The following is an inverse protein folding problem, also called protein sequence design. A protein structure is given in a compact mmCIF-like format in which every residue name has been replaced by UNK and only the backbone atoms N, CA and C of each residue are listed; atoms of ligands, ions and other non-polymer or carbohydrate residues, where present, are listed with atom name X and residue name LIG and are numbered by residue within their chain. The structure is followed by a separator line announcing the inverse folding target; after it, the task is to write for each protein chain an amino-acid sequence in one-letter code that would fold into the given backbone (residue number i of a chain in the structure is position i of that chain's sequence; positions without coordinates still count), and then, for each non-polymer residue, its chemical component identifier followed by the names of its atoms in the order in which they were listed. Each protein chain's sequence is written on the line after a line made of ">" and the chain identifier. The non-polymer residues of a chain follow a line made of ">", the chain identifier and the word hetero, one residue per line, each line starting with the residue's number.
data_IF_886805950161
#
_entry.id   IF_886805950161
#
_cell.length_a   1.000
_cell.length_b   1.000
_cell.length_c   1.000
_cell.angle_alpha   90.00
_cell.angle_beta   90.00
_cell.angle_gamma   90.00
#
_symmetry.space_group_name_H-M   'P 1'
#
loop_
_entity.id
_entity.type
_entity.pdbx_description
1 polymer ?
#
# COMPACT_ATOMS: atom_id res chain seq x y z
N UNK A 1 -17.68 28.85 16.32
CA UNK A 1 -18.06 28.91 14.87
C UNK A 1 -16.85 28.64 14.68
N UNK A 2 -17.26 27.39 13.06
CA UNK A 2 -16.51 27.12 12.36
C UNK A 2 -15.30 27.93 11.70
N UNK A 3 -14.18 28.35 11.90
CA UNK A 3 -13.18 29.16 10.82
C UNK A 3 -13.09 28.38 9.56
N UNK A 4 -13.50 29.29 8.41
CA UNK A 4 -13.06 28.73 7.06
C UNK A 4 -12.10 28.66 6.60
N UNK A 5 -11.03 28.58 7.42
CA UNK A 5 -9.27 28.62 7.54
C UNK A 5 -9.27 26.88 7.82
N UNK A 6 -9.77 26.82 8.87
CA UNK A 6 -9.78 25.47 9.33
C UNK A 6 -10.12 24.13 8.52
N UNK A 7 -11.77 23.95 7.88
CA UNK A 7 -11.86 23.26 6.48
C UNK A 7 -10.85 23.78 5.17
N UNK A 8 -11.01 24.43 5.07
CA UNK A 8 -9.95 24.58 4.11
C UNK A 8 -8.52 23.95 4.17
N UNK A 9 -7.65 23.45 5.67
CA UNK A 9 -7.14 22.72 5.77
C UNK A 9 -6.62 21.79 5.99
N UNK A 10 -8.11 21.12 6.62
CA UNK A 10 -8.67 20.03 6.72
C UNK A 10 -8.86 19.22 5.42
N UNK A 11 -9.36 19.97 4.35
CA UNK A 11 -9.58 19.26 2.94
C UNK A 11 -8.32 19.58 2.13
N UNK A 12 -7.19 20.53 2.56
CA UNK A 12 -5.70 20.18 2.14
C UNK A 12 -4.97 18.70 2.29
N UNK A 13 -5.07 18.30 4.04
CA UNK A 13 -4.57 17.04 4.39
C UNK A 13 -4.88 16.09 3.55
N UNK A 14 -6.35 16.29 3.20
CA UNK A 14 -6.94 15.02 3.29
C UNK A 14 -6.77 14.40 1.65
N UNK A 15 -6.57 15.65 0.92
CA UNK A 15 -6.14 15.56 -0.68
C UNK A 15 -4.68 15.57 -0.66
N UNK A 16 -3.88 15.98 0.19
CA UNK A 16 -2.06 15.60 0.78
C UNK A 16 -2.21 13.88 0.50
N UNK A 17 -2.78 13.62 1.41
CA UNK A 17 -2.96 11.87 2.53
C UNK A 17 -3.52 11.39 0.95
N UNK A 18 -4.41 11.65 0.25
CA UNK A 18 -4.88 10.65 -0.52
C UNK A 18 -3.58 10.67 -2.02
N UNK A 19 -3.05 12.01 -2.43
CA UNK A 19 -1.76 11.67 -3.39
C UNK A 19 -0.80 11.01 -3.07
N UNK A 20 -0.25 10.92 -1.33
CA UNK A 20 0.56 10.45 -1.24
C UNK A 20 0.24 8.49 -1.04
N UNK A 21 -1.38 8.53 -0.49
CA UNK A 21 -1.25 6.57 -1.14
C UNK A 21 -1.67 6.36 -2.32
N UNK A 22 -1.93 7.30 -3.56
CA UNK A 22 -2.23 7.12 -4.76
C UNK A 22 -0.82 7.07 -5.12
N UNK A 23 0.57 7.35 -4.91
CA UNK A 23 2.47 7.14 -4.83
C UNK A 23 2.84 5.86 -4.70
N UNK A 24 2.44 5.97 -3.20
CA UNK A 24 2.83 4.64 -2.99
C UNK A 24 2.19 3.54 -3.59
N UNK A 25 0.72 3.07 -3.56
CA UNK A 25 -0.02 2.40 -4.55
C UNK A 25 0.98 2.11 -6.03
N UNK A 26 1.37 3.38 -6.60
CA UNK A 26 1.88 3.07 -7.90
C UNK A 26 3.13 2.58 -8.12
N UNK A 27 3.87 2.90 -6.93
CA UNK A 27 5.05 2.51 -6.53
C UNK A 27 5.20 0.95 -5.80
N UNK A 28 3.96 0.50 -4.97
CA UNK A 28 4.14 -0.49 -5.08
C UNK A 28 3.60 -2.01 -5.78
N UNK A 29 2.57 -1.11 -7.00
CA UNK A 29 2.60 -2.58 -8.31
C UNK A 29 3.55 -2.37 -8.89
N UNK A 30 4.53 -1.18 -8.86
CA UNK A 30 6.04 -1.10 -9.83
C UNK A 30 7.11 -2.08 -9.20
N UNK A 31 7.26 -2.50 -7.85
CA UNK A 31 7.90 -3.17 -7.16
C UNK A 31 7.59 -4.15 -7.24
N UNK A 32 6.58 -4.66 -7.05
CA UNK A 32 5.70 -6.02 -6.94
C UNK A 32 5.96 -6.47 -8.55
N UNK A 33 5.64 -5.81 -9.60
CA UNK A 33 6.09 -6.48 -10.75
C UNK A 33 7.51 -6.61 -11.25
N UNK A 34 8.45 -5.51 -10.46
CA UNK A 34 9.30 -6.84 -10.75
C UNK A 34 10.20 -7.39 -9.96
N UNK A 35 9.14 -8.21 -8.78
CA UNK A 35 9.48 -9.37 -7.90
C UNK A 35 10.88 -8.96 -7.46
N UNK A 36 11.39 -7.53 -7.01
CA UNK A 36 12.80 -7.34 -6.80
C UNK A 36 12.03 -7.04 -4.87
N UNK A 37 12.91 -7.89 -3.87
CA UNK A 37 12.39 -7.70 -2.83
C UNK A 37 13.08 -6.69 -1.66
N UNK A 38 14.39 -6.20 -2.27
CA UNK A 38 14.60 -4.82 -2.20
C UNK A 38 13.73 -3.80 -2.43
N UNK A 39 13.23 -3.59 -3.54
CA UNK A 39 12.38 -2.78 -4.07
C UNK A 39 11.18 -2.70 -3.09
N UNK A 40 10.36 -3.73 -2.74
CA UNK A 40 9.35 -4.03 -2.27
C UNK A 40 9.64 -3.38 -0.67
N UNK A 41 10.41 -4.05 0.31
CA UNK A 41 10.65 -3.80 1.80
C UNK A 41 11.30 -2.04 1.79
N UNK A 42 11.51 -1.56 0.82
CA UNK A 42 11.80 0.19 0.85
C UNK A 42 10.18 0.53 0.94
N UNK A 43 9.44 -0.16 0.69
CA UNK A 43 8.02 0.71 1.08
C UNK A 43 7.47 0.23 2.37
N UNK A 44 7.95 -0.47 2.84
CA UNK A 44 7.28 -0.58 4.33
C UNK A 44 8.50 -0.21 5.32
N UNK A 45 7.79 0.00 6.57
CA UNK A 45 8.72 0.27 7.43
C UNK A 45 9.18 -1.05 8.45
N UNK A 46 10.51 -0.85 8.81
CA UNK A 46 11.55 -1.85 9.14
C UNK A 46 10.60 -3.02 10.14
N UNK A 47 9.28 -2.80 10.95
CA UNK A 47 8.68 -3.50 11.84
C UNK A 47 7.36 -3.16 11.34
N UNK A 48 6.98 -3.42 9.97
CA UNK A 48 6.04 -3.38 9.33
C UNK A 48 5.72 -4.51 9.36
N UNK A 49 3.56 -4.56 9.88
CA UNK A 49 3.12 -6.32 9.41
C UNK A 49 2.17 -6.72 8.85
N UNK A 50 2.21 -7.19 7.83
CA UNK A 50 1.33 -7.76 6.66
C UNK A 50 0.53 -8.66 7.35
N UNK A 51 -0.91 -8.84 6.89
CA UNK A 51 -1.76 -9.42 6.85
C UNK A 51 -2.12 -10.07 5.68
N UNK A 52 -2.19 -11.18 4.74
CA UNK A 52 -2.70 -11.86 3.68
C UNK A 52 -4.28 -12.40 4.22
N UNK A 53 -5.12 -11.99 4.15
CA UNK A 53 -6.45 -12.73 4.24
C UNK A 53 -7.13 -13.45 3.24
N UNK A 54 -6.45 -13.20 2.03
CA UNK A 54 -6.89 -14.55 1.09
C UNK A 54 -6.23 -13.39 -0.14
N UNK A 55 -5.96 -12.72 -0.27
CA UNK A 55 -5.09 -11.42 -1.90
C UNK A 55 -4.45 -12.46 -2.79
N UNK A 56 -3.36 -13.26 -1.67
CA UNK A 56 -1.91 -14.03 -2.39
C UNK A 56 -2.20 -15.36 -2.53
N UNK A 57 -2.25 -15.62 -0.94
CA UNK A 57 -1.85 -17.21 -0.89
C UNK A 57 -3.63 -18.02 -0.66
N UNK A 58 -4.35 -16.99 -0.92
CA UNK A 58 -5.85 -17.74 -0.60
C UNK A 58 -5.77 -17.88 0.66
N UNK A 59 -5.43 -17.95 1.47
CA UNK A 59 -5.11 -18.57 2.74
C UNK A 59 -5.03 -16.72 4.07
N UNK A 60 -5.58 -16.93 5.05
CA UNK A 60 -5.08 -15.98 6.13
C UNK A 60 -4.00 -16.06 7.08
N UNK A 61 -3.14 -15.16 6.10
CA UNK A 61 -1.23 -15.21 6.58
C UNK A 61 -1.01 -14.31 6.97
N UNK A 62 0.02 -14.22 8.12
CA UNK A 62 0.98 -13.02 8.73
C UNK A 62 2.44 -12.75 8.45
N UNK A 63 2.80 -11.69 8.15
CA UNK A 63 4.64 -11.69 7.95
C UNK A 63 4.85 -10.51 9.05
N UNK A 64 5.68 -10.74 9.66
CA UNK A 64 6.63 -9.43 10.60
C UNK A 64 7.91 -9.06 10.21
N UNK A 65 7.99 -7.67 9.89
CA UNK A 65 9.03 -7.03 9.08
C UNK A 65 9.39 -6.84 7.80
N UNK A 66 9.82 -5.70 7.18
CA UNK A 66 9.36 -5.35 5.45
C UNK A 66 10.52 -6.63 4.86
N UNK A 67 11.58 -7.41 5.65
CA UNK A 67 12.02 -8.06 4.59
C UNK A 67 11.14 -9.41 4.72
N UNK A 68 10.53 -10.11 5.81
CA UNK A 68 9.55 -11.34 5.20
C UNK A 68 8.42 -10.89 4.57
N UNK A 69 7.75 -10.12 4.73
CA UNK A 69 6.94 -9.15 3.58
C UNK A 69 7.17 -9.37 2.18
N UNK A 70 8.28 -8.40 2.11
CA UNK A 70 8.76 -8.36 0.61
C UNK A 70 9.17 -10.14 0.02
N UNK A 71 9.88 -10.61 0.74
CA UNK A 71 10.39 -11.91 0.45
C UNK A 71 8.96 -12.43 -0.31
N UNK A 72 7.71 -12.72 0.93
CA UNK A 72 6.71 -13.03 0.64
C UNK A 72 5.86 -12.61 -0.68
N UNK A 73 5.72 -11.91 -0.55
CA UNK A 73 4.97 -10.92 -1.72
C UNK A 73 5.89 -11.01 -2.70
N UNK A 74 6.94 -11.11 -3.03
CA UNK A 74 7.65 -11.24 -4.28
C UNK A 74 7.86 -12.84 -4.85
N UNK A 75 7.75 -14.04 -3.93
CA UNK A 75 7.22 -15.21 -4.20
C UNK A 75 6.53 -15.57 -4.49
N UNK A 76 5.05 -14.69 -4.54
CA UNK A 76 3.69 -15.33 -4.73
C UNK A 76 3.06 -14.18 -5.98
N UNK A 77 3.68 -13.29 -6.02
CA UNK A 77 3.28 -12.05 -7.41
C UNK A 77 3.52 -13.06 -8.80
N UNK A 78 4.39 -13.99 -9.06
CA UNK A 78 4.28 -14.78 -10.25
C UNK A 78 3.09 -15.41 -10.65
N UNK A 79 2.32 -15.73 -9.40
CA UNK A 79 0.97 -16.87 -9.32
C UNK A 79 -0.09 -16.10 -9.52
N UNK A 80 -0.28 -14.78 -8.83
CA UNK A 80 -1.08 -13.74 -8.21
C UNK A 80 -1.28 -12.88 -9.48
N UNK A 81 -0.26 -12.63 -9.86
CA UNK A 81 -0.25 -11.39 -10.74
C UNK A 81 -1.18 -10.07 -9.97
N UNK A 82 -0.98 -9.52 -9.16
CA UNK A 82 -1.48 -8.73 -8.57
C UNK A 82 -1.62 -7.38 -9.16
N UNK A 83 -2.54 -6.78 -9.75
CA UNK A 83 -2.23 -5.48 -10.54
C UNK A 83 -3.12 -4.56 -10.42
N UNK A 84 -3.20 -3.15 -11.08
CA UNK A 84 -4.26 -2.40 -10.99
C UNK A 84 -4.95 -1.99 -9.82
N UNK A 85 -3.59 -1.69 -8.40
CA UNK A 85 -3.71 -0.67 -7.62
C UNK A 85 -4.31 0.49 -7.71
N UNK A 86 -5.16 1.12 -7.15
CA UNK A 86 -5.94 2.06 -7.51
C UNK A 86 -6.69 2.61 -6.23
N UNK A 87 -6.56 3.68 -5.88
CA UNK A 87 -7.98 4.46 -4.62
C UNK A 87 -9.00 4.55 -5.99
N UNK A 88 -10.14 4.11 -4.95
CA UNK A 88 -11.71 4.29 -5.81
C UNK A 88 -11.77 5.85 -5.65
N UNK A 89 -12.43 5.66 -6.62
CA UNK A 89 -13.49 7.11 -7.06
C UNK A 89 -14.56 7.37 -6.07
N UNK A 90 -14.72 8.72 -5.09
CA UNK A 90 -15.66 8.53 -4.94
C UNK A 90 -15.66 8.37 -3.27
N UNK A 91 -14.50 7.49 -2.87
CA UNK A 91 -14.69 7.27 -1.89
C UNK A 91 -13.73 8.04 -0.44
N UNK A 92 -15.12 8.80 0.33
CA UNK A 92 -15.14 9.56 1.83
C UNK A 92 -13.67 9.18 2.30
N UNK A 93 -13.41 10.57 2.29
CA UNK A 93 -12.21 10.70 3.68
C UNK A 93 -12.74 10.57 5.39
#
# INVERSE_FOLDING_TARGET
>A
MDDPNDALREFQRAEETRRAAAAWLQAFEAALGSRDAGRIAALFQADAHWRDVLAFTWNFSAAAGRDEIAARLAAEQPRVGAQGFHLPPGRRA
#
